data_IF_367119088849
#
_entry.id   IF_367119088849
#
_cell.length_a   1.000
_cell.length_b   1.000
_cell.length_c   1.000
_cell.angle_alpha   90.00
_cell.angle_beta   90.00
_cell.angle_gamma   90.00
#
_symmetry.space_group_name_H-M   'P 1'
#
loop_
_entity.id
_entity.type
_entity.pdbx_description
1 polymer ?
#
# COMPACT_ATOMS: atom_id res chain seq x y z
N UNK A 1 1.92 4.32 -8.92
CA UNK A 1 0.96 5.37 -8.87
C UNK A 1 2.02 6.58 -7.79
N UNK A 2 1.17 6.56 -6.53
CA UNK A 2 2.30 7.51 -5.80
C UNK A 2 3.31 7.55 -5.63
N UNK A 3 4.05 5.91 -5.58
CA UNK A 3 5.82 5.72 -5.79
C UNK A 3 6.12 6.19 -6.81
N UNK A 4 5.95 5.81 -7.92
CA UNK A 4 6.26 6.46 -9.26
C UNK A 4 6.86 8.34 -9.52
N UNK A 5 5.62 8.92 -8.74
CA UNK A 5 5.80 10.42 -8.52
C UNK A 5 6.46 10.32 -7.75
N UNK A 6 6.65 10.23 -6.53
CA UNK A 6 7.63 10.20 -5.56
C UNK A 6 8.81 10.43 -5.65
N UNK A 7 9.26 9.36 -6.52
CA UNK A 7 10.44 8.63 -6.75
C UNK A 7 11.40 9.84 -8.63
N UNK A 8 10.21 10.87 -8.86
CA UNK A 8 10.34 11.67 -9.83
C UNK A 8 10.41 13.38 -9.17
N UNK A 9 10.53 13.08 -7.99
CA UNK A 9 10.33 14.21 -7.03
C UNK A 9 11.59 14.33 -6.07
N UNK A 10 12.00 13.06 -5.33
CA UNK A 10 12.99 13.13 -4.52
C UNK A 10 13.97 12.25 -4.74
N UNK A 11 15.53 12.81 -4.61
CA UNK A 11 16.66 11.77 -4.98
C UNK A 11 16.51 10.61 -4.63
N UNK A 12 16.06 10.14 -3.07
CA UNK A 12 15.71 8.46 -3.09
C UNK A 12 14.77 8.50 -2.74
N UNK A 13 14.23 7.10 -3.02
CA UNK A 13 12.56 7.11 -1.93
C UNK A 13 12.78 5.64 -1.72
N UNK A 14 12.40 5.55 -0.28
CA UNK A 14 12.45 3.82 0.35
C UNK A 14 10.77 3.55 0.49
N UNK A 15 10.56 2.77 0.36
CA UNK A 15 8.94 2.15 0.17
C UNK A 15 9.59 0.89 1.35
N UNK A 16 8.70 1.68 3.10
CA UNK A 16 8.42 0.85 4.02
C UNK A 16 7.41 -0.04 3.89
N UNK A 17 7.36 -1.00 4.10
CA UNK A 17 6.63 -2.15 4.40
C UNK A 17 6.85 -2.67 5.69
N UNK A 18 5.10 -2.54 6.68
CA UNK A 18 5.15 -2.82 7.71
C UNK A 18 5.54 -4.69 7.93
N UNK A 19 6.00 -5.04 8.90
CA UNK A 19 6.79 -6.53 8.69
C UNK A 19 5.90 -7.04 9.64
N UNK A 20 5.35 -6.81 10.56
CA UNK A 20 4.12 -7.29 11.87
C UNK A 20 2.86 -6.16 11.94
N UNK A 21 2.12 -5.84 10.86
CA UNK A 21 0.94 -5.32 10.93
C UNK A 21 0.39 -5.23 12.17
N UNK A 22 -0.15 -4.53 13.71
CA UNK A 22 -0.92 -4.85 14.72
C UNK A 22 -2.46 -4.91 14.79
N UNK A 23 -2.86 -3.89 13.60
CA UNK A 23 -4.19 -3.98 13.30
C UNK A 23 -4.50 -4.35 12.40
N UNK A 24 -4.18 -5.60 11.60
CA UNK A 24 -4.79 -5.87 10.38
C UNK A 24 -3.76 -7.38 10.28
N UNK A 25 -4.45 -8.29 9.90
CA UNK A 25 -3.37 -9.44 9.53
C UNK A 25 -3.47 -9.44 7.77
N UNK A 26 -2.78 -9.27 6.78
CA UNK A 26 -2.28 -9.54 5.11
C UNK A 26 -2.59 -10.61 5.02
N UNK A 27 -3.37 -10.52 3.86
CA UNK A 27 -3.48 -11.92 2.92
C UNK A 27 -2.26 -12.05 2.34
N UNK A 28 -1.62 -11.56 1.94
CA UNK A 28 0.15 -12.24 1.72
C UNK A 28 1.12 -12.12 2.65
N UNK A 29 2.00 -13.00 2.65
CA UNK A 29 2.90 -12.97 3.44
C UNK A 29 3.98 -11.54 3.44
N UNK A 30 5.16 -11.20 4.69
CA UNK A 30 5.66 -10.23 4.14
C UNK A 30 7.08 -10.60 2.89
N UNK A 31 7.60 -11.95 2.45
CA UNK A 31 8.22 -11.65 1.68
C UNK A 31 7.45 -11.66 0.33
N UNK A 32 5.62 -12.04 0.11
CA UNK A 32 5.39 -11.97 -0.92
C UNK A 32 4.81 -10.47 -1.36
N UNK A 33 4.95 -9.68 -0.56
CA UNK A 33 4.64 -8.27 -0.53
C UNK A 33 6.00 -7.64 -0.83
N UNK A 34 7.21 -8.11 -0.18
CA UNK A 34 8.42 -7.49 -0.55
C UNK A 34 8.79 -7.43 -2.12
N UNK A 35 8.39 -8.87 -2.44
CA UNK A 35 8.83 -9.62 -4.00
C UNK A 35 8.27 -8.68 -4.87
N UNK A 36 6.59 -8.38 -4.62
CA UNK A 36 5.32 -7.98 -5.80
C UNK A 36 6.05 -6.25 -5.72
N UNK A 37 6.38 -5.63 -4.78
CA UNK A 37 6.93 -4.38 -4.64
C UNK A 37 8.27 -4.55 -5.45
N UNK A 38 9.07 -5.35 -5.10
CA UNK A 38 10.30 -4.87 -6.28
C UNK A 38 10.16 -5.40 -7.58
N UNK A 39 9.11 -6.46 -7.92
CA UNK A 39 8.71 -6.18 -9.52
C UNK A 39 8.23 -5.46 -9.29
N UNK A 40 7.09 -4.93 -9.43
CA UNK A 40 6.33 -3.36 -9.70
C UNK A 40 7.28 -2.33 -9.95
N UNK A 41 8.29 -2.63 -9.23
CA UNK A 41 9.24 -0.69 -8.84
C UNK A 41 10.54 -0.89 -9.74
N UNK A 42 11.07 -2.23 -10.03
CA UNK A 42 11.95 -2.48 -11.03
C UNK A 42 12.42 -1.48 -11.86
N UNK A 43 11.99 -0.99 -12.64
CA UNK A 43 12.46 -0.15 -13.46
C UNK A 43 12.49 1.28 -13.01
N UNK A 44 12.74 1.30 -11.22
CA UNK A 44 12.59 3.07 -10.59
C UNK A 44 13.75 2.29 -10.17
N UNK A 45 15.25 3.60 -10.84
CA UNK A 45 16.81 3.10 -10.00
C UNK A 45 17.28 3.57 -8.46
N UNK A 46 16.04 4.48 -8.37
CA UNK A 46 16.26 5.50 -7.41
C UNK A 46 14.68 5.16 -6.07
N UNK A 47 14.30 3.96 -6.23
CA UNK A 47 13.34 3.48 -5.59
C UNK A 47 14.03 2.06 -4.70
N UNK A 48 14.32 1.96 -2.96
CA UNK A 48 14.28 0.98 -2.66
C UNK A 48 13.11 0.49 -1.76
N UNK A 49 13.17 -1.05 -1.15
CA UNK A 49 11.96 -1.48 -0.44
C UNK A 49 12.76 -2.36 0.68
N UNK A 50 12.15 -1.59 1.60
CA UNK A 50 12.64 -2.19 3.33
C UNK A 50 11.77 -2.64 3.84
N UNK A 51 11.78 -2.99 5.32
CA UNK A 51 10.69 -3.68 6.48
C UNK A 51 10.95 -3.28 7.93
N UNK A 52 9.83 -2.49 8.11
CA UNK A 52 9.86 -1.82 9.17
C UNK A 52 9.37 -2.61 10.16
N UNK A 53 9.18 -3.09 11.88
CA UNK A 53 8.59 -3.01 12.93
C UNK A 53 8.32 -2.24 13.67
N UNK A 54 8.97 -1.32 13.83
CA UNK A 54 9.29 0.48 14.70
C UNK A 54 8.59 1.45 14.21
N UNK A 55 8.48 2.39 14.56
CA UNK A 55 7.46 3.32 14.58
C UNK A 55 7.97 4.01 13.17
N UNK A 56 7.09 3.96 12.10
CA UNK A 56 6.99 5.18 11.12
C UNK A 56 8.37 6.06 10.90
N UNK A 57 8.49 6.97 12.39
CA UNK A 57 9.01 8.28 12.53
C UNK A 57 10.61 7.36 12.59
N UNK A 58 10.76 6.57 13.34
CA UNK A 58 12.20 6.20 13.68
C UNK A 58 12.31 4.91 12.88
N UNK A 59 11.55 4.67 11.84
CA UNK A 59 12.13 4.37 10.24
C UNK A 59 12.76 5.19 9.40
N UNK A 60 11.78 6.22 9.19
CA UNK A 60 12.39 7.68 8.42
C UNK A 60 13.87 7.92 9.11
N UNK A 61 14.37 8.12 10.24
CA UNK A 61 15.15 8.49 11.48
C UNK A 61 16.48 7.93 10.85
N UNK A 62 16.22 6.19 10.88
CA UNK A 62 16.92 5.28 10.39
C UNK A 62 17.56 5.23 8.51
N UNK A 63 16.90 5.54 8.22
CA UNK A 63 17.22 6.14 6.72
C UNK A 63 17.54 7.48 6.01
N UNK A 64 17.74 8.31 7.50
CA UNK A 64 17.84 9.87 7.53
C UNK A 64 16.72 10.53 6.73
N UNK A 65 15.80 10.27 6.43
CA UNK A 65 14.55 10.61 5.71
C UNK A 65 14.29 11.71 6.35
N UNK A 66 14.15 12.87 5.50
CA UNK A 66 13.54 14.42 5.91
C UNK A 66 12.18 14.42 5.21
N UNK A 67 11.48 13.41 4.86
CA UNK A 67 10.16 13.22 4.06
C UNK A 67 9.47 11.91 4.44
N UNK A 68 8.39 12.22 4.73
CA UNK A 68 7.30 11.16 4.88
C UNK A 68 6.43 11.01 3.78
N UNK A 69 6.19 10.45 2.83
CA UNK A 69 5.07 10.23 1.52
C UNK A 69 3.83 9.75 1.79
N UNK A 70 2.69 10.44 1.66
CA UNK A 70 1.44 9.88 1.78
C UNK A 70 1.04 9.58 0.65
N UNK A 71 -0.16 8.63 0.32
CA UNK A 71 -1.19 8.97 -1.35
C UNK A 71 -2.31 9.38 -0.48
N UNK A 72 -3.11 10.30 -0.42
CA UNK A 72 -4.42 10.58 -0.30
C UNK A 72 -5.57 10.57 -1.78
N UNK A 73 -6.59 9.77 -1.57
CA UNK A 73 -7.70 9.31 -2.62
C UNK A 73 -9.04 10.14 -2.27
N UNK A 74 -9.35 10.36 -1.12
CA UNK A 74 -10.51 10.95 -0.21
C UNK A 74 -10.29 11.57 0.44
N UNK A 75 -11.08 12.24 0.64
CA UNK A 75 -11.54 13.82 1.67
C UNK A 75 -11.80 12.47 3.52
N UNK A 76 -12.17 11.38 2.78
CA UNK A 76 -12.14 10.91 4.23
C UNK A 76 -10.61 10.25 4.93
N UNK A 77 -9.97 10.06 3.90
CA UNK A 77 -8.91 9.31 3.98
C UNK A 77 -7.88 10.68 4.69
N UNK A 78 -7.94 11.89 4.50
CA UNK A 78 -7.47 12.76 5.14
C UNK A 78 -7.80 13.25 6.36
N UNK A 79 -8.56 13.12 7.39
CA UNK A 79 -9.14 13.16 8.51
C UNK A 79 -8.08 12.56 9.36
N UNK A 80 -8.16 11.20 9.10
CA UNK A 80 -7.31 10.25 9.57
C UNK A 80 -5.72 10.43 9.59
N UNK A 81 -5.67 10.64 8.57
CA UNK A 81 -4.11 10.99 8.44
C UNK A 81 -3.53 12.32 8.65
N UNK A 82 -4.63 13.21 9.01
CA UNK A 82 -4.16 14.61 9.61
C UNK A 82 -3.51 14.04 11.15
N UNK A 83 -4.53 13.39 11.87
CA UNK A 83 -4.46 12.84 12.91
C UNK A 83 -3.13 12.40 13.52
N UNK A 84 -2.98 11.63 12.63
CA UNK A 84 -1.46 10.77 12.34
C UNK A 84 -0.53 11.59 12.26
N UNK A 85 -0.11 12.39 11.04
CA UNK A 85 0.83 13.66 10.93
C UNK A 85 0.99 14.27 12.47
N UNK A 86 0.02 14.80 13.19
CA UNK A 86 0.35 15.24 14.16
C UNK A 86 0.92 14.76 15.51
N UNK A 87 0.76 13.36 15.58
CA UNK A 87 1.33 12.41 16.15
C UNK A 87 2.83 12.44 15.83
N UNK A 88 3.06 12.16 14.55
CA UNK A 88 4.42 11.93 13.97
C UNK A 88 5.18 13.12 14.36
N UNK A 89 4.93 14.00 13.87
CA UNK A 89 5.45 15.75 14.63
C UNK A 89 5.65 15.84 15.53
N UNK A 90 5.01 15.25 16.76
CA UNK A 90 5.00 15.31 17.94
C UNK A 90 6.77 14.62 17.97
N UNK A 91 6.37 13.32 18.02
CA UNK A 91 7.40 12.64 17.80
C UNK A 91 9.14 12.87 17.22
N UNK A 92 8.90 13.39 15.77
CA UNK A 92 9.95 13.53 15.12
C UNK A 92 9.40 15.09 14.59
N UNK A 93 9.44 16.16 15.04
CA UNK A 93 9.83 17.57 14.51
C UNK A 93 10.52 18.07 13.26
N UNK A 94 11.51 16.73 13.08
CA UNK A 94 11.91 17.32 12.02
C UNK A 94 11.91 16.43 10.82
N UNK A 95 10.96 15.66 10.74
CA UNK A 95 10.62 14.89 9.25
C UNK A 95 9.33 15.37 9.38
N UNK A 96 9.27 15.82 7.83
CA UNK A 96 7.90 15.93 7.48
C UNK A 96 7.08 15.28 6.86
N UNK A 97 5.75 15.44 6.55
CA UNK A 97 5.07 14.43 5.88
C UNK A 97 3.99 15.51 4.49
N UNK A 98 4.32 14.82 3.47
CA UNK A 98 3.98 15.20 2.33
C UNK A 98 3.14 14.33 1.74
N UNK A 99 1.55 14.90 1.19
CA UNK A 99 0.63 14.22 0.96
C UNK A 99 0.71 14.40 -0.99
N UNK A 100 0.14 13.26 -1.29
CA UNK A 100 0.21 13.02 -2.57
C UNK A 100 -1.20 12.99 -3.21
N UNK A 101 -2.11 13.24 -3.52
CA UNK A 101 -3.16 12.83 -4.32
C UNK A 101 -3.15 11.92 -5.00
N UNK A 102 -4.01 11.08 -5.19
CA UNK A 102 -3.93 9.48 -6.22
C UNK A 102 -4.29 9.77 -7.31
N UNK A 103 -3.86 10.01 -8.60
CA UNK A 103 -4.43 10.14 -9.41
C UNK A 103 -5.71 9.21 -10.16
N UNK A 104 -6.15 10.46 -10.84
CA UNK A 104 -8.25 10.10 -10.63
C UNK A 104 -8.32 8.59 -11.62
N UNK A 105 -7.66 7.60 -11.95
CA UNK A 105 -7.52 6.38 -12.74
C UNK A 105 -7.38 5.25 -11.61
N UNK A 106 -6.96 5.82 -10.22
CA UNK A 106 -6.82 4.26 -9.51
C UNK A 106 -7.10 5.36 -8.52
N UNK A 107 -7.93 6.13 -7.90
CA UNK A 107 -8.39 7.01 -6.85
C UNK A 107 -9.51 6.11 -5.81
N UNK A 108 -10.26 5.29 -6.81
CA UNK A 108 -11.11 4.46 -6.83
C UNK A 108 -10.20 3.01 -6.00
N UNK A 109 -9.21 2.84 -6.32
CA UNK A 109 -8.53 1.27 -5.57
C UNK A 109 -7.68 1.15 -4.27
N UNK A 110 -8.07 0.51 -3.74
CA UNK A 110 -8.12 0.06 -2.48
C UNK A 110 -7.65 -1.70 -2.06
N UNK A 111 -6.61 -2.21 -1.07
CA UNK A 111 -6.53 -3.55 -1.88
C UNK A 111 -7.44 -4.13 -0.90
N UNK A 112 -8.48 -3.73 0.14
CA UNK A 112 -9.72 -4.22 0.70
C UNK A 112 -10.64 -4.62 -0.62
N UNK A 113 -10.76 -3.74 -1.44
CA UNK A 113 -11.88 -3.80 -3.00
C UNK A 113 -11.19 -5.01 -3.75
N UNK A 114 -9.62 -4.81 -3.54
CA UNK A 114 -9.17 -5.41 -4.89
C UNK A 114 -8.99 -7.12 -4.61
N UNK A 115 -9.04 -7.28 -3.12
CA UNK A 115 -9.21 -8.32 -2.43
C UNK A 115 -10.25 -9.03 -2.62
N UNK A 116 -11.62 -8.42 -2.44
CA UNK A 116 -13.07 -8.66 -2.38
C UNK A 116 -13.05 -9.48 -3.92
N UNK A 117 -13.12 -8.26 -5.14
CA UNK A 117 -13.38 -8.97 -6.41
C UNK A 117 -12.95 -10.07 -6.71
N UNK A 118 -10.81 -10.40 -6.01
CA UNK A 118 -10.65 -11.28 -6.79
C UNK A 118 -11.37 -12.73 -5.63
N UNK A 119 -11.89 -12.62 -4.40
CA UNK A 119 -12.04 -13.69 -3.58
C UNK A 119 -13.43 -13.98 -4.25
N UNK A 120 -14.10 -13.13 -5.16
CA UNK A 120 -15.86 -13.53 -5.61
C UNK A 120 -15.49 -13.93 -6.79
N UNK A 121 -14.11 -14.08 -7.63
CA UNK A 121 -13.56 -14.39 -9.41
C UNK A 121 -13.69 -13.34 -10.14
N UNK A 122 -14.01 -11.85 -9.75
CA UNK A 122 -13.77 -10.97 -10.64
C UNK A 122 -12.16 -10.57 -10.79
N UNK A 123 -12.19 -10.46 -12.21
CA UNK A 123 -10.87 -10.13 -12.55
C UNK A 123 -10.20 -8.44 -12.17
N UNK A 124 -9.02 -8.92 -11.86
CA UNK A 124 -8.24 -7.24 -10.69
C UNK A 124 -6.91 -6.96 -11.69
N UNK A 125 -6.89 -7.91 -13.20
CA UNK A 125 -5.25 -7.41 -14.22
C UNK A 125 -4.90 -6.21 -14.20
N UNK A 126 -6.21 -5.16 -13.96
CA UNK A 126 -5.84 -3.95 -14.63
C UNK A 126 -6.14 -3.08 -13.16
N UNK A 127 -6.66 -3.61 -12.42
CA UNK A 127 -6.09 -2.78 -10.64
C UNK A 127 -4.47 -3.18 -10.22
N UNK A 128 -4.08 -4.20 -10.71
CA UNK A 128 -2.77 -4.52 -9.88
C UNK A 128 -1.87 -4.75 -11.01
N UNK A 129 -0.44 -4.57 -10.15
CA UNK A 129 0.87 -5.43 -10.78
C UNK A 129 0.25 -7.08 -11.57
N UNK A 130 1.01 -7.09 -12.51
CA UNK A 130 1.38 -8.58 -13.17
C UNK A 130 1.38 -9.87 -12.15
N UNK A 131 2.33 -9.47 -11.02
CA UNK A 131 2.91 -10.16 -10.21
C UNK A 131 1.62 -10.75 -9.08
N UNK A 132 0.88 -10.01 -8.55
CA UNK A 132 -0.01 -9.45 -7.75
C UNK A 132 -1.53 -10.56 -8.41
N UNK A 133 -1.43 -9.90 -9.77
CA UNK A 133 -2.78 -10.56 -10.31
C UNK A 133 -2.45 -11.87 -10.59
N UNK A 134 -1.45 -12.27 -10.98
CA UNK A 134 -1.10 -14.15 -10.83
C UNK A 134 -1.33 -14.86 -9.71
N UNK A 135 -0.69 -13.96 -8.79
CA UNK A 135 -1.39 -14.48 -6.85
C UNK A 135 -2.69 -14.87 -6.88
N UNK A 136 -3.14 -13.47 -6.93
CA UNK A 136 -4.72 -13.68 -7.19
C UNK A 136 -5.42 -15.09 -7.80
N UNK A 137 -4.98 -15.17 -8.80
CA UNK A 137 -5.38 -16.29 -9.46
C UNK A 137 -5.07 -18.00 -9.28
N UNK A 138 -4.49 -17.74 -8.63
CA UNK A 138 -3.22 -18.84 -7.40
C UNK A 138 -4.46 -19.69 -6.50
N UNK A 139 -4.82 -18.12 -5.73
CA UNK A 139 -5.54 -18.33 -4.74
C UNK A 139 -6.74 -18.37 -4.93
N UNK A 140 -7.65 -18.34 -5.79
CA UNK A 140 -8.84 -18.06 -6.17
C UNK A 140 -9.21 -18.65 -8.09
N UNK A 141 -8.45 -19.84 -8.20
CA UNK A 141 -8.58 -20.35 -9.76
C UNK A 141 -10.08 -20.68 -10.06
N UNK A 142 -11.24 -20.89 -9.29
CA UNK A 142 -12.30 -20.95 -10.06
C UNK A 142 -13.12 -19.39 -9.36
N UNK A 143 -12.85 -18.41 -8.28
CA UNK A 143 -13.58 -17.66 -7.61
C UNK A 143 -14.70 -18.49 -6.25
N UNK A 144 -15.11 -17.40 -5.70
CA UNK A 144 -16.22 -18.11 -4.72
C UNK A 144 -17.23 -17.37 -5.51
N UNK A 145 -17.91 -17.89 -6.90
CA UNK A 145 -18.95 -17.53 -7.28
C UNK A 145 -19.85 -17.25 -6.06
N UNK A 146 -20.63 -16.04 -5.11
CA UNK A 146 -20.89 -15.97 -4.21
C UNK A 146 -22.77 -16.95 -4.60
N UNK A 147 -22.78 -18.04 -3.99
CA UNK A 147 -23.57 -18.75 -3.90
C UNK A 147 -25.06 -18.50 -3.51
N UNK A 148 -26.10 -17.50 -3.95
CA UNK A 148 -27.09 -16.67 -3.04
C UNK A 148 -27.63 -17.47 -1.90
N UNK A 149 -26.84 -16.74 -0.95
CA UNK A 149 -27.48 -17.22 0.37
C UNK A 149 -28.80 -16.64 0.14
N UNK A 150 -29.72 -18.10 0.79
CA UNK A 150 -31.34 -17.77 0.96
C UNK A 150 -31.34 -17.13 2.20
N UNK A 151 -31.95 -15.83 2.60
CA UNK A 151 -32.18 -15.00 4.43
C UNK A 151 -32.97 -16.12 5.03
N UNK A 152 -33.75 -17.27 4.68
CA UNK A 152 -34.41 -17.68 5.57
C UNK A 152 -33.91 -19.12 6.09
N UNK A 153 -32.56 -19.48 5.87
CA UNK A 153 -31.71 -20.33 6.41
C UNK A 153 -30.74 -19.55 7.37
#
# INVERSE_FOLDING_TARGET
>A
DVIARASGIFDRVVVGVVGNPHHKQPMFSLDERVAFLREALHDLDNVEVDVFSELVVDFARKWEAKVIVKGLRVISDFEWEFQMNQLNRTLAPEVETVYVMASPQVSFVSSSGVKEIAAFGGRVDVLVPNAVARRFSELFPDGRPGTPENPAE
#
